data_IF_916406857719
#
_entry.id   IF_916406857719
#
_cell.length_a   1.000
_cell.length_b   1.000
_cell.length_c   1.000
_cell.angle_alpha   90.00
_cell.angle_beta   90.00
_cell.angle_gamma   90.00
#
_symmetry.space_group_name_H-M   'P 1'
#
loop_
_entity.id
_entity.type
_entity.pdbx_description
1 polymer ?
#
# COMPACT_ATOMS: atom_id res chain seq x y z
N UNK A 1 17.70 0.91 16.02
CA UNK A 1 16.35 -0.16 16.41
C UNK A 1 16.22 -1.05 15.06
N UNK A 2 16.12 -2.17 15.11
CA UNK A 2 15.80 -3.11 13.87
C UNK A 2 14.64 -2.37 13.54
N UNK A 3 14.34 -2.49 12.33
CA UNK A 3 13.35 -2.15 11.45
C UNK A 3 12.63 -3.70 11.22
N UNK A 4 10.89 -3.11 11.05
CA UNK A 4 10.56 -4.48 10.64
C UNK A 4 10.64 -4.69 9.28
N UNK A 5 10.43 -6.10 9.55
CA UNK A 5 10.18 -7.15 8.74
C UNK A 5 10.21 -6.70 6.81
N UNK A 6 8.74 -6.22 7.02
CA UNK A 6 7.80 -5.40 6.05
C UNK A 6 8.23 -4.08 6.15
N UNK A 7 8.86 -3.44 6.40
CA UNK A 7 9.09 -1.92 6.10
C UNK A 7 9.45 -1.79 4.36
N UNK A 8 8.17 -0.76 4.06
CA UNK A 8 8.44 -0.70 2.62
C UNK A 8 9.38 -0.23 1.99
N UNK A 9 9.65 0.82 3.21
CA UNK A 9 10.74 1.78 2.63
C UNK A 9 12.30 1.38 2.65
N UNK A 10 12.22 0.31 3.31
CA UNK A 10 13.88 -0.34 3.75
C UNK A 10 13.90 -1.37 2.51
N UNK A 11 12.83 -1.94 2.33
CA UNK A 11 12.47 -2.86 0.93
C UNK A 11 13.09 -2.50 -0.70
N UNK A 12 12.21 -1.16 -0.35
CA UNK A 12 12.53 -0.42 -1.64
C UNK A 12 13.60 0.38 -1.85
N UNK A 13 14.27 0.52 -0.54
CA UNK A 13 15.74 0.80 -0.81
C UNK A 13 17.30 -0.51 -1.21
N UNK A 14 16.73 -1.53 -0.26
CA UNK A 14 17.34 -2.96 -0.64
C UNK A 14 17.36 -3.18 -1.83
N UNK A 15 15.98 -3.51 -2.19
CA UNK A 15 15.74 -4.27 -3.39
C UNK A 15 14.75 -3.73 -5.01
N UNK A 16 14.70 -2.56 -4.60
CA UNK A 16 13.42 -1.82 -5.52
C UNK A 16 14.44 -1.64 -7.04
N UNK A 17 15.56 -1.68 -6.93
CA UNK A 17 16.82 -1.49 -8.31
C UNK A 17 16.19 -3.30 -9.27
N UNK A 18 16.47 -3.90 -8.41
CA UNK A 18 16.30 -5.43 -8.83
C UNK A 18 15.06 -6.63 -8.92
N UNK A 19 14.52 -6.18 -8.31
CA UNK A 19 13.18 -6.80 -8.26
C UNK A 19 11.63 -5.88 -8.12
N UNK A 20 10.78 -6.65 -8.68
CA UNK A 20 9.48 -5.58 -8.69
C UNK A 20 8.51 -6.00 -7.07
N UNK A 21 8.34 -4.56 -6.26
CA UNK A 21 7.68 -5.29 -5.10
C UNK A 21 6.40 -5.32 -5.14
N UNK A 22 5.37 -5.98 -4.32
CA UNK A 22 3.75 -6.02 -4.64
C UNK A 22 3.46 -5.95 -3.13
N UNK A 23 2.53 -5.02 -2.58
CA UNK A 23 2.01 -4.68 -1.54
C UNK A 23 1.67 -3.18 -1.01
N UNK A 24 1.58 -2.46 -0.05
CA UNK A 24 1.40 -3.64 1.34
C UNK A 24 0.25 -3.27 1.87
N UNK A 25 -0.68 -2.64 1.50
CA UNK A 25 -1.73 -1.59 2.46
C UNK A 25 -2.21 -3.65 3.48
N UNK A 26 -2.53 -2.71 4.27
CA UNK A 26 -2.96 -3.72 5.93
C UNK A 26 -4.15 -3.48 5.92
N UNK A 27 -4.84 -4.86 5.19
CA UNK A 27 -5.87 -5.46 5.74
C UNK A 27 -6.80 -4.72 6.94
N UNK A 28 -6.15 -4.92 8.06
CA UNK A 28 -6.82 -4.38 9.37
C UNK A 28 -6.90 -2.87 9.36
N UNK A 29 -6.07 -2.47 8.47
CA UNK A 29 -6.48 -0.79 8.21
C UNK A 29 -7.16 -0.21 7.58
N UNK A 30 -7.60 -1.39 6.34
CA UNK A 30 -8.45 -1.17 5.63
C UNK A 30 -10.02 -1.39 6.23
N UNK A 31 -9.83 -2.37 7.50
CA UNK A 31 -11.18 -3.00 8.20
C UNK A 31 -12.01 -1.76 9.09
N UNK A 32 -10.74 -0.80 9.94
CA UNK A 32 -10.84 0.08 10.64
C UNK A 32 -10.96 1.33 10.31
N UNK A 33 -10.20 1.76 9.45
CA UNK A 33 -10.12 3.50 9.16
C UNK A 33 -11.69 3.80 8.26
N UNK A 34 -11.67 5.17 8.11
CA UNK A 34 -12.66 6.00 7.13
C UNK A 34 -11.69 5.74 5.70
N UNK A 35 -12.61 6.13 4.62
CA UNK A 35 -12.54 6.46 3.08
C UNK A 35 -11.43 7.60 3.09
N UNK A 36 -11.15 8.64 4.01
CA UNK A 36 -10.12 9.56 3.61
C UNK A 36 -8.93 9.03 4.60
N UNK A 37 -8.81 8.28 5.40
CA UNK A 37 -7.72 7.81 5.60
C UNK A 37 -7.24 6.68 5.26
N UNK A 38 -7.98 5.84 4.40
CA UNK A 38 -7.37 4.72 3.45
C UNK A 38 -6.71 5.62 1.90
N UNK A 39 -7.18 6.67 1.97
CA UNK A 39 -6.77 7.75 0.60
C UNK A 39 -5.33 8.20 1.00
N UNK A 40 -5.13 8.69 2.25
CA UNK A 40 -3.67 9.20 2.51
C UNK A 40 -2.86 8.48 2.75
N UNK A 41 -3.06 6.66 3.80
CA UNK A 41 -2.37 5.42 3.80
C UNK A 41 -1.98 5.12 2.37
N UNK A 42 -3.03 4.66 1.67
CA UNK A 42 -2.60 4.24 -0.28
C UNK A 42 -1.98 5.19 -0.19
N UNK A 43 -1.97 6.75 -0.74
CA UNK A 43 -0.90 7.63 -0.97
C UNK A 43 0.46 7.40 -0.10
N UNK A 44 0.80 7.30 0.94
CA UNK A 44 1.88 7.52 1.69
C UNK A 44 2.34 6.00 0.78
N UNK A 45 1.59 4.90 1.01
CA UNK A 45 2.34 3.49 0.53
C UNK A 45 2.92 3.68 -1.09
N UNK A 46 2.03 4.05 -2.21
CA UNK A 46 2.55 4.72 -3.45
C UNK A 46 3.43 5.60 -3.86
N UNK A 47 3.48 6.37 -2.73
CA UNK A 47 5.28 7.29 -2.28
C UNK A 47 6.17 6.77 -2.11
N UNK A 48 6.26 5.83 -1.20
CA UNK A 48 7.34 4.97 -1.28
C UNK A 48 7.78 3.73 -1.91
N UNK A 49 6.54 3.06 -2.33
CA UNK A 49 6.58 1.92 -3.08
C UNK A 49 7.38 2.23 -4.67
N UNK A 50 6.61 3.54 -4.68
CA UNK A 50 7.02 3.72 -6.38
C UNK A 50 8.49 4.78 -6.51
N UNK A 51 9.43 5.16 -5.28
CA UNK A 51 10.09 5.61 -5.74
C UNK A 51 11.48 5.52 -6.55
N UNK A 52 11.18 3.76 -6.39
CA UNK A 52 12.85 3.15 -7.45
C UNK A 52 11.80 3.07 -9.25
N UNK A 53 10.39 3.33 -9.57
CA UNK A 53 9.57 2.99 -10.38
C UNK A 53 9.31 1.92 -10.71
N UNK A 54 9.33 1.16 -9.66
CA UNK A 54 8.62 -0.75 -10.10
C UNK A 54 7.97 -0.91 -8.51
N UNK A 55 6.44 -1.03 -8.63
CA UNK A 55 5.69 -1.41 -7.78
C UNK A 55 4.45 -1.83 -8.23
N UNK A 56 3.82 -2.84 -7.42
CA UNK A 56 2.80 -2.98 -7.33
C UNK A 56 1.51 -2.88 -6.66
N UNK A 57 0.96 -1.77 -6.37
CA UNK A 57 0.04 -1.86 -5.37
C UNK A 57 -1.03 -2.50 -5.18
N UNK A 58 -1.21 -3.00 -4.09
CA UNK A 58 -1.65 -4.35 -3.13
C UNK A 58 -1.78 -4.51 -1.66
N UNK A 59 -2.80 -5.33 -1.29
CA UNK A 59 -2.54 -5.35 0.12
C UNK A 59 -1.90 -6.76 0.23
N UNK A 60 -0.89 -6.78 1.92
CA UNK A 60 -0.08 -7.63 2.43
C UNK A 60 -0.35 -9.02 2.33
N UNK A 61 -2.08 -9.21 2.28
CA UNK A 61 -3.06 -10.48 2.33
C UNK A 61 -4.10 -10.06 1.72
N UNK A 62 -4.71 -11.22 1.62
CA UNK A 62 -6.08 -10.76 0.50
C UNK A 62 -7.22 -10.45 1.81
N UNK A 63 -7.70 -9.67 1.32
CA UNK A 63 -9.53 -8.47 1.58
C UNK A 63 -10.05 -9.74 1.83
N UNK A 64 -11.19 -9.89 2.60
CA UNK A 64 -12.54 -10.61 2.67
C UNK A 64 -13.79 -9.84 2.48
N UNK A 65 -14.94 -10.32 3.00
CA UNK A 65 -16.48 -9.68 2.86
C UNK A 65 -16.50 -8.87 3.75
N UNK A 66 -15.59 -9.31 5.43
CA UNK A 66 -15.55 -7.80 6.12
C UNK A 66 -15.10 -6.52 6.29
N UNK A 67 -14.50 -6.35 4.83
CA UNK A 67 -13.77 -4.93 4.88
C UNK A 67 -15.13 -3.86 4.11
N UNK A 68 -15.20 -2.91 4.62
CA UNK A 68 -16.52 -2.06 4.06
C UNK A 68 -15.81 -1.36 2.79
N UNK A 69 -17.02 -1.88 1.69
CA UNK A 69 -16.89 -1.94 0.35
C UNK A 69 -15.85 -0.57 0.33
N UNK A 70 -16.71 0.84 0.68
CA UNK A 70 -16.43 2.46 0.53
C UNK A 70 -14.90 2.03 0.94
N UNK A 71 -14.03 1.52 1.62
CA UNK A 71 -12.65 1.68 2.00
C UNK A 71 -11.86 1.13 1.10
N UNK A 72 -12.32 -0.56 0.58
CA UNK A 72 -11.63 -0.71 -0.69
C UNK A 72 -11.55 0.08 -1.36
N UNK A 73 -12.62 0.35 -2.09
CA UNK A 73 -13.25 1.45 -3.18
C UNK A 73 -11.98 2.82 -3.45
N UNK A 74 -11.94 3.30 -2.21
CA UNK A 74 -10.64 4.46 -1.30
C UNK A 74 -9.76 4.36 -1.98
N UNK A 75 -9.08 3.25 -1.53
CA UNK A 75 -8.04 2.53 -1.89
C UNK A 75 -7.83 2.37 -3.58
N UNK A 76 -8.67 1.40 -4.36
CA UNK A 76 -8.69 1.52 -5.78
C UNK A 76 -8.54 2.53 -6.36
N UNK A 77 -9.55 3.55 -6.18
CA UNK A 77 -9.61 5.04 -6.36
C UNK A 77 -8.45 5.84 -6.23
N UNK A 78 -7.79 5.73 -5.22
CA UNK A 78 -6.52 6.57 -4.82
C UNK A 78 -5.32 5.69 -6.36
N UNK A 79 -5.30 4.34 -6.31
CA UNK A 79 -4.37 4.25 -6.73
C UNK A 79 -4.72 4.74 -8.62
N UNK A 80 -5.76 4.30 -8.95
CA UNK A 80 -6.11 5.10 -9.84
C UNK A 80 -5.74 6.52 -10.71
N UNK A 81 -6.10 7.25 -9.11
CA UNK A 81 -5.67 8.60 -9.29
C UNK A 81 -4.52 9.00 -9.43
N UNK A 82 -3.53 8.68 -8.67
CA UNK A 82 -2.38 8.33 -8.60
C UNK A 82 -1.09 8.73 -9.66
N UNK A 83 0.04 9.78 -9.89
CA UNK A 83 0.77 9.58 -11.05
C UNK A 83 1.80 9.90 -9.88
N UNK A 84 2.77 8.72 -10.27
CA UNK A 84 3.95 8.71 -10.26
C UNK A 84 4.47 10.15 -10.65
#
# INVERSE_FOLDING_TARGET
>A
MRKNANDLGDLVERFGDQIVLSGNMDVAFLLMANPEEIRQGTLKMLRIGSRKGKFIAACNTSPQDYIPEENYLAMVKTIKEFKA
#
